data_IF_697957930051
#
_entry.id   IF_697957930051
#
_cell.length_a   1.000
_cell.length_b   1.000
_cell.length_c   1.000
_cell.angle_alpha   90.00
_cell.angle_beta   90.00
_cell.angle_gamma   90.00
#
_symmetry.space_group_name_H-M   'P 1'
#
loop_
_entity.id
_entity.type
_entity.pdbx_description
1 polymer ?
#
# COMPACT_ATOMS: atom_id res chain seq x y z
N UNK A 1 5.54 -3.08 17.91
CA UNK A 1 6.20 -2.15 17.30
C UNK A 1 4.95 -0.98 17.06
N UNK A 2 5.72 0.00 17.03
CA UNK A 2 4.48 1.11 16.08
C UNK A 2 4.84 0.65 15.45
N UNK A 3 3.29 1.59 14.14
CA UNK A 3 3.15 1.01 13.04
C UNK A 3 3.43 1.76 12.01
N UNK A 4 4.01 1.62 11.15
CA UNK A 4 4.76 2.88 9.78
C UNK A 4 3.71 3.40 9.31
N UNK A 5 4.03 4.90 9.62
CA UNK A 5 3.47 5.43 8.32
C UNK A 5 3.68 5.65 7.07
N UNK A 6 2.62 5.90 6.57
CA UNK A 6 2.05 5.91 5.07
C UNK A 6 1.74 7.20 4.43
N UNK A 7 1.56 7.61 3.55
CA UNK A 7 1.44 8.84 2.89
C UNK A 7 0.81 8.08 1.26
N UNK A 8 -0.66 7.92 1.06
CA UNK A 8 -1.24 7.92 -0.01
C UNK A 8 -1.91 9.11 -0.77
N UNK A 9 -1.19 9.15 -2.14
CA UNK A 9 -1.26 10.35 -2.75
C UNK A 9 -2.52 9.32 -3.79
N UNK A 10 -3.96 10.05 -4.57
CA UNK A 10 -4.62 9.86 -5.52
C UNK A 10 -4.41 10.47 -6.63
N UNK A 11 -4.15 10.13 -7.79
CA UNK A 11 -4.16 10.84 -8.80
C UNK A 11 -5.22 10.82 -10.01
N UNK A 12 -6.58 11.60 -9.76
CA UNK A 12 -7.37 11.06 -10.92
C UNK A 12 -7.51 12.26 -12.74
N UNK A 13 -8.17 11.53 -13.11
CA UNK A 13 -8.19 12.51 -14.85
C UNK A 13 -9.80 13.28 -14.03
N UNK A 14 -10.02 14.00 -15.45
CA UNK A 14 -11.30 15.25 -15.03
C UNK A 14 -13.01 14.37 -15.02
N UNK A 15 -12.45 12.94 -15.02
CA UNK A 15 -13.68 12.15 -15.16
C UNK A 15 -13.80 11.62 -13.63
N UNK A 16 -13.24 12.04 -12.71
CA UNK A 16 -12.83 10.93 -11.07
C UNK A 16 -12.39 9.35 -11.66
N UNK A 17 -12.04 9.14 -12.47
CA UNK A 17 -11.16 7.72 -13.04
C UNK A 17 -9.72 7.85 -12.18
N UNK A 18 -9.68 7.55 -11.37
CA UNK A 18 -8.33 7.23 -10.66
C UNK A 18 -7.79 5.81 -11.61
N UNK A 19 -6.46 6.57 -11.77
CA UNK A 19 -5.52 5.28 -12.90
C UNK A 19 -4.23 5.25 -11.87
N UNK A 20 -3.97 6.13 -10.76
CA UNK A 20 -2.61 6.30 -10.16
C UNK A 20 -2.67 6.35 -8.61
N UNK A 21 -2.32 5.17 -7.79
CA UNK A 21 -2.13 5.66 -6.66
C UNK A 21 -0.77 5.30 -6.54
N UNK A 22 -0.44 6.45 -5.43
CA UNK A 22 1.08 6.37 -5.18
C UNK A 22 0.99 6.14 -3.71
N UNK A 23 1.74 5.19 -2.76
CA UNK A 23 1.90 4.93 -1.62
C UNK A 23 3.33 5.33 -1.39
N UNK A 24 3.70 6.06 -0.52
CA UNK A 24 4.98 6.43 0.15
C UNK A 24 4.94 5.70 1.88
N UNK A 25 5.69 4.61 1.71
CA UNK A 25 6.17 3.90 3.52
C UNK A 25 7.20 5.24 4.11
N UNK A 26 6.98 5.69 5.02
CA UNK A 26 8.38 6.68 5.79
C UNK A 26 9.73 6.00 5.97
N UNK A 27 9.98 4.97 6.57
CA UNK A 27 10.94 3.69 6.35
C UNK A 27 10.84 2.09 6.16
N UNK A 28 11.81 1.78 6.84
CA UNK A 28 11.47 -0.31 6.50
C UNK A 28 12.47 -0.24 5.68
N UNK A 29 12.94 -1.90 6.14
CA UNK A 29 13.70 -2.32 5.62
C UNK A 29 13.18 -2.64 4.03
N UNK A 30 14.25 -3.42 3.17
CA UNK A 30 13.99 -3.95 2.09
C UNK A 30 13.16 -5.11 2.66
N UNK A 31 11.91 -5.25 2.31
CA UNK A 31 10.72 -6.47 2.73
C UNK A 31 9.69 -5.58 1.88
N UNK A 32 8.32 -6.92 2.40
CA UNK A 32 7.42 -6.78 1.72
C UNK A 32 6.72 -5.95 2.78
N UNK A 33 5.61 -5.11 2.26
CA UNK A 33 4.77 -3.51 3.59
C UNK A 33 3.94 -4.87 4.24
N UNK A 34 3.59 -4.98 5.14
CA UNK A 34 2.54 -5.55 6.10
C UNK A 34 2.86 -7.10 6.22
N UNK A 35 1.84 -8.30 6.01
CA UNK A 35 2.25 -9.30 5.85
C UNK A 35 2.41 -10.15 7.36
N UNK A 36 2.73 -11.34 7.40
CA UNK A 36 2.91 -11.75 8.66
C UNK A 36 4.37 -12.10 9.02
N UNK A 37 3.75 -11.51 10.39
CA UNK A 37 5.72 -11.35 11.24
C UNK A 37 6.50 -12.75 11.41
N UNK A 38 5.95 -14.25 10.98
CA UNK A 38 6.66 -15.14 10.67
C UNK A 38 7.47 -15.42 9.53
N UNK A 39 6.94 -14.37 7.95
CA UNK A 39 7.72 -14.39 7.42
C UNK A 39 8.89 -13.29 7.31
N UNK A 40 10.08 -14.14 6.57
CA UNK A 40 11.58 -13.32 6.52
C UNK A 40 11.60 -12.58 5.34
N UNK A 41 10.60 -12.10 4.80
CA UNK A 41 10.55 -10.59 3.63
C UNK A 41 9.42 -10.45 3.70
N UNK A 42 8.95 -10.00 4.53
CA UNK A 42 7.81 -9.22 5.12
C UNK A 42 8.19 -8.22 6.07
N UNK A 43 7.53 -6.87 6.27
CA UNK A 43 7.74 -6.01 7.18
C UNK A 43 6.03 -5.97 8.12
N UNK A 44 6.11 -6.92 8.98
CA UNK A 44 4.60 -6.99 9.74
C UNK A 44 4.37 -5.28 10.43
N UNK A 45 5.24 -4.58 10.32
CA UNK A 45 4.85 -2.87 11.04
C UNK A 45 4.65 -2.08 9.65
N UNK A 46 5.09 -2.13 8.57
CA UNK A 46 4.55 -1.79 7.72
C UNK A 46 3.23 -1.59 7.02
N UNK A 47 2.10 -0.87 6.43
CA UNK A 47 0.71 -0.80 6.01
C UNK A 47 0.49 -2.45 5.00
N UNK A 48 -0.73 -2.75 4.95
CA UNK A 48 -0.48 -4.20 4.29
C UNK A 48 -1.10 -3.79 2.63
N UNK A 49 0.31 -3.79 2.20
CA UNK A 49 0.21 -3.38 0.55
C UNK A 49 -0.39 -4.60 -0.27
N UNK A 50 -0.58 -5.87 0.03
CA UNK A 50 -1.45 -6.55 -0.66
C UNK A 50 -3.12 -5.69 -0.55
N UNK A 51 -3.39 -5.58 0.62
CA UNK A 51 -5.27 -5.05 0.87
C UNK A 51 -5.07 -3.81 0.00
N UNK A 52 -3.87 -2.55 0.30
CA UNK A 52 -4.01 -1.62 -0.68
C UNK A 52 -4.15 -1.95 -2.30
N UNK A 53 -3.26 -2.78 -2.80
CA UNK A 53 -3.19 -3.40 -4.15
C UNK A 53 -4.84 -4.11 -4.43
N UNK A 54 -5.32 -4.58 -4.00
CA UNK A 54 -6.63 -5.39 -3.57
C UNK A 54 -7.82 -3.98 -3.91
N UNK A 55 -7.55 -3.17 -2.77
CA UNK A 55 -8.84 -2.18 -2.95
C UNK A 55 -8.66 -1.66 -4.05
N UNK A 56 -7.55 -1.12 -4.39
CA UNK A 56 -7.24 -0.81 -5.81
C UNK A 56 -7.64 -1.46 -6.97
N UNK A 57 -7.27 -2.48 -7.46
CA UNK A 57 -7.58 -2.98 -8.55
C UNK A 57 -9.30 -3.29 -8.67
N UNK A 58 -9.85 -3.78 -7.00
CA UNK A 58 -11.08 -3.70 -6.81
C UNK A 58 -12.37 -2.60 -7.17
N UNK A 59 -11.49 -1.27 -6.81
CA UNK A 59 -12.36 0.15 -7.51
C UNK A 59 -12.45 0.28 -8.79
N UNK A 60 -11.41 -0.30 -9.66
CA UNK A 60 -11.27 -0.27 -11.26
C UNK A 60 -11.60 -1.29 -11.80
N UNK A 61 -12.12 -2.54 -11.17
CA UNK A 61 -12.45 -3.20 -12.21
C UNK A 61 -13.72 -2.70 -13.13
N UNK A 62 -13.43 -3.08 -14.47
CA UNK A 62 -14.72 -2.34 -15.68
C UNK A 62 -14.36 -0.81 -15.51
#
# INVERSE_FOLDING_TARGET
GEMRHALRTVYSTENQRHFVEYWSVKAGPHAWSGGNAAGSYTDPHGPDASAAMLAFFLQHHR
#
